data_IF_863126974291
#
_entry.id   IF_863126974291
#
_cell.length_a   1.000
_cell.length_b   1.000
_cell.length_c   1.000
_cell.angle_alpha   90.00
_cell.angle_beta   90.00
_cell.angle_gamma   90.00
#
_symmetry.space_group_name_H-M   'P 1'
#
loop_
_entity.id
_entity.type
_entity.pdbx_description
1 polymer ?
#
# COMPACT_ATOMS: atom_id res chain seq x y z
N UNK A 1 -24.35 -22.42 -7.88
CA UNK A 1 -24.46 -20.89 -8.09
C UNK A 1 -24.73 -20.42 -6.54
N UNK A 2 -25.74 -20.92 -5.82
CA UNK A 2 -26.45 -20.30 -4.96
C UNK A 2 -25.21 -20.44 -3.62
N UNK A 3 -25.07 -21.03 -3.46
CA UNK A 3 -23.37 -21.17 -2.23
C UNK A 3 -22.68 -20.10 -2.54
N UNK A 4 -22.01 -20.10 -3.68
CA UNK A 4 -21.20 -19.03 -4.03
C UNK A 4 -22.25 -17.75 -3.69
N UNK A 5 -22.65 -17.09 -4.55
CA UNK A 5 -23.18 -16.33 -4.00
C UNK A 5 -23.50 -15.83 -2.27
N UNK A 6 -24.30 -16.67 -1.33
CA UNK A 6 -24.19 -16.48 -0.01
C UNK A 6 -22.76 -16.58 0.34
N UNK A 7 -22.07 -17.38 0.22
CA UNK A 7 -20.70 -17.29 0.41
C UNK A 7 -19.83 -16.06 0.16
N UNK A 8 -19.66 -15.41 -0.95
CA UNK A 8 -19.53 -14.25 -1.49
C UNK A 8 -20.17 -12.94 -0.55
N UNK A 9 -21.35 -12.83 -0.07
CA UNK A 9 -22.42 -12.25 0.94
C UNK A 9 -21.77 -11.63 1.58
N UNK A 10 -21.20 -13.35 2.79
CA UNK A 10 -21.33 -13.53 4.09
C UNK A 10 -19.67 -12.64 3.89
N UNK A 11 -18.59 -12.97 2.96
CA UNK A 11 -17.20 -12.66 3.18
C UNK A 11 -17.32 -10.70 2.62
N UNK A 12 -18.10 -10.49 2.04
CA UNK A 12 -18.26 -9.15 1.73
C UNK A 12 -18.83 -8.43 3.38
N UNK A 13 -19.86 -9.16 3.88
CA UNK A 13 -20.46 -8.15 5.24
C UNK A 13 -19.34 -8.66 6.40
N UNK A 14 -18.79 -9.55 6.34
CA UNK A 14 -17.26 -9.64 7.67
C UNK A 14 -16.22 -8.96 7.28
N UNK A 15 -15.71 -8.79 5.91
CA UNK A 15 -15.30 -7.88 5.32
C UNK A 15 -15.37 -5.98 5.56
N UNK A 16 -16.52 -6.08 5.96
CA UNK A 16 -17.35 -4.90 6.15
C UNK A 16 -16.98 -4.64 7.73
N UNK A 17 -17.48 -5.30 8.33
CA UNK A 17 -17.38 -5.59 9.81
C UNK A 17 -16.03 -5.03 10.26
N UNK A 18 -14.84 -6.04 9.15
CA UNK A 18 -13.70 -5.81 9.71
C UNK A 18 -12.96 -4.60 9.48
N UNK A 19 -13.09 -3.96 8.32
CA UNK A 19 -12.96 -2.48 7.90
C UNK A 19 -13.40 -1.27 8.79
N UNK A 20 -14.44 -1.46 9.22
CA UNK A 20 -15.49 -0.66 10.06
C UNK A 20 -14.08 -0.48 11.55
N UNK A 21 -14.00 -2.13 12.13
CA UNK A 21 -12.84 -1.82 13.30
C UNK A 21 -11.63 -1.59 13.38
N UNK A 22 -11.22 -1.88 12.29
CA UNK A 22 -10.26 -1.83 11.77
C UNK A 22 -9.86 -0.04 11.75
N UNK A 23 -10.50 0.66 11.34
CA UNK A 23 -10.68 1.94 10.98
C UNK A 23 -10.66 2.68 12.10
N UNK A 24 -11.50 2.37 12.94
CA UNK A 24 -11.40 3.03 14.48
C UNK A 24 -10.00 2.88 15.39
N UNK A 25 -9.40 1.86 14.76
CA UNK A 25 -8.06 1.38 15.94
C UNK A 25 -6.89 2.29 15.09
N UNK A 26 -7.06 2.11 13.99
CA UNK A 26 -6.15 3.32 13.02
C UNK A 26 -6.14 4.35 12.98
N UNK A 27 -7.40 5.26 13.32
CA UNK A 27 -7.60 6.41 13.82
C UNK A 27 -7.35 6.66 15.13
N UNK A 28 -7.77 5.74 15.88
CA UNK A 28 -7.14 5.96 17.73
C UNK A 28 -5.66 5.85 17.72
N UNK A 29 -4.60 4.85 16.99
CA UNK A 29 -3.82 4.59 17.12
C UNK A 29 -2.43 6.00 16.92
N UNK A 30 -3.00 6.31 15.49
CA UNK A 30 -2.64 7.02 14.85
C UNK A 30 -2.49 9.04 16.09
N UNK A 31 -3.50 9.21 16.55
CA UNK A 31 -3.61 9.90 17.25
C UNK A 31 -2.56 9.84 18.58
N UNK A 32 -2.47 8.95 19.28
CA UNK A 32 -1.23 8.49 20.05
C UNK A 32 0.09 8.61 19.95
N UNK A 33 0.15 7.85 18.91
CA UNK A 33 1.64 7.66 18.64
C UNK A 33 2.48 7.07 17.58
N UNK A 34 3.20 7.83 16.28
CA UNK A 34 3.50 7.41 15.31
C UNK A 34 4.02 5.48 15.33
N UNK A 35 4.87 5.46 16.31
CA UNK A 35 5.33 4.18 15.88
C UNK A 35 4.69 2.86 16.16
N UNK A 36 3.45 2.93 17.69
CA UNK A 36 2.16 2.04 17.34
C UNK A 36 1.38 2.47 16.59
N UNK A 37 0.90 2.81 15.57
CA UNK A 37 0.60 3.42 14.59
C UNK A 37 0.33 2.40 13.30
N UNK A 38 2.34 2.66 12.54
CA UNK A 38 2.83 1.24 12.40
C UNK A 38 2.64 0.20 12.22
N UNK A 39 2.72 -0.39 14.02
CA UNK A 39 2.44 -1.75 14.01
C UNK A 39 1.01 -2.04 13.64
N UNK A 40 0.16 -1.11 14.36
CA UNK A 40 -1.36 -1.11 14.37
C UNK A 40 -1.74 -1.83 12.79
N UNK A 41 -1.02 -0.63 12.44
CA UNK A 41 -1.41 -1.04 10.60
C UNK A 41 -0.96 -2.06 9.90
N UNK A 42 -0.50 -3.21 10.78
CA UNK A 42 0.33 -4.62 10.02
C UNK A 42 -0.16 -5.27 10.52
N UNK A 43 -0.92 -5.10 12.08
CA UNK A 43 -1.75 -6.29 12.45
C UNK A 43 -3.69 -6.05 11.82
N UNK A 44 -3.68 -4.82 11.31
CA UNK A 44 -5.17 -4.65 11.12
C UNK A 44 -5.10 -4.90 9.94
N UNK A 45 -4.09 -5.05 8.69
CA UNK A 45 -3.79 -5.41 7.19
C UNK A 45 -4.29 -6.77 7.31
N UNK A 46 -2.89 -7.62 8.16
CA UNK A 46 -3.30 -8.94 8.34
C UNK A 46 -4.74 -9.74 8.62
N UNK A 47 -5.38 -9.13 9.64
CA UNK A 47 -6.70 -9.35 10.43
C UNK A 47 -7.74 -9.13 8.80
N UNK A 48 -7.63 -7.70 8.44
CA UNK A 48 -8.61 -7.56 7.01
C UNK A 48 -8.38 -8.46 6.07
N UNK A 49 -7.32 -8.69 5.80
CA UNK A 49 -6.43 -10.44 4.83
C UNK A 49 -7.38 -11.48 5.09
N UNK A 50 -7.05 -11.79 6.62
CA UNK A 50 -7.44 -12.96 6.75
C UNK A 50 -8.88 -13.12 6.93
N UNK A 51 -10.07 -12.33 7.11
CA UNK A 51 -11.29 -11.47 7.42
C UNK A 51 -12.06 -12.01 5.96
N UNK A 52 -11.17 -12.31 4.67
CA UNK A 52 -11.47 -12.89 3.67
C UNK A 52 -10.85 -14.08 3.32
N UNK A 53 -10.38 -14.82 4.50
CA UNK A 53 -9.95 -15.82 4.13
C UNK A 53 -9.03 -16.26 3.33
N UNK A 54 -7.36 -15.49 3.19
CA UNK A 54 -7.07 -14.87 2.54
C UNK A 54 -5.31 -15.14 3.59
N UNK A 55 -4.45 -16.01 3.57
CA UNK A 55 -3.27 -15.83 3.99
C UNK A 55 -2.01 -15.63 3.48
N UNK A 56 -1.23 -14.47 3.21
CA UNK A 56 -0.52 -14.22 2.84
C UNK A 56 0.52 -14.81 3.19
N UNK A 57 1.63 -15.49 2.63
CA UNK A 57 2.98 -15.90 2.88
C UNK A 57 3.80 -15.14 2.47
N UNK A 58 4.77 -13.97 3.50
CA UNK A 58 5.92 -13.26 2.36
C UNK A 58 7.20 -14.28 2.71
N UNK A 59 7.94 -14.25 1.57
CA UNK A 59 9.16 -14.78 1.17
C UNK A 59 9.95 -13.96 1.22
N UNK A 60 11.36 -14.44 1.80
CA UNK A 60 12.26 -13.41 1.57
C UNK A 60 12.61 -12.95 2.85
N UNK A 61 13.58 -11.82 2.92
CA UNK A 61 13.84 -11.26 4.17
C UNK A 61 13.65 -9.50 3.70
N UNK A 62 12.95 -8.46 4.55
CA UNK A 62 13.33 -7.43 4.29
C UNK A 62 14.61 -6.85 5.10
N UNK A 63 15.31 -5.75 4.09
CA UNK A 63 16.98 -5.53 4.87
C UNK A 63 16.66 -4.28 5.88
N UNK A 64 17.40 -4.70 7.00
CA UNK A 64 17.46 -3.88 8.38
C UNK A 64 18.19 -2.40 8.15
N UNK A 65 18.88 -2.31 7.16
CA UNK A 65 20.05 -1.47 6.97
C UNK A 65 19.68 -0.30 5.82
N UNK A 66 19.57 0.73 5.97
CA UNK A 66 19.11 1.79 4.77
C UNK A 66 17.45 1.89 4.52
N UNK A 67 17.61 2.51 3.30
CA UNK A 67 16.53 3.18 2.81
C UNK A 67 15.50 2.74 1.71
N UNK A 68 14.85 2.26 1.40
CA UNK A 68 14.21 1.39 0.29
C UNK A 68 13.26 2.42 -0.69
N UNK A 69 13.24 1.95 -1.98
CA UNK A 69 12.38 2.03 -2.59
C UNK A 69 11.00 0.78 -3.00
N UNK A 70 10.23 1.08 -2.22
CA UNK A 70 9.14 -0.84 -2.67
C UNK A 70 8.61 -0.53 -3.59
N UNK A 71 8.74 -1.32 -4.85
CA UNK A 71 8.00 -1.25 -5.65
C UNK A 71 7.24 -3.14 -5.97
N UNK A 72 5.97 -2.92 -6.16
CA UNK A 72 5.22 -4.26 -6.10
C UNK A 72 4.21 -4.04 -7.44
N UNK A 73 4.15 -5.27 -7.93
CA UNK A 73 3.10 -4.77 -9.14
C UNK A 73 1.62 -4.75 -8.48
N UNK A 74 0.57 -4.37 -9.21
CA UNK A 74 -0.68 -3.67 -8.68
C UNK A 74 -1.78 -5.00 -9.24
N UNK A 75 -2.16 -5.53 -8.68
CA UNK A 75 -3.27 -6.38 -9.29
C UNK A 75 -4.49 -6.82 -8.81
N UNK A 76 -4.69 -5.65 -7.30
CA UNK A 76 -5.56 -5.73 -6.73
C UNK A 76 -5.90 -5.11 -5.88
N UNK A 77 -7.34 -4.27 -5.26
CA UNK A 77 -7.46 -3.30 -4.67
C UNK A 77 -6.93 -4.06 -3.36
N UNK A 78 -7.14 -5.01 -2.66
CA UNK A 78 -6.20 -6.06 -1.48
C UNK A 78 -4.64 -5.03 -1.55
N UNK A 79 -4.01 -4.52 -2.62
CA UNK A 79 -2.17 -4.75 -2.42
C UNK A 79 -2.38 -3.55 -1.66
N UNK A 80 -3.07 -2.68 -1.06
CA UNK A 80 -3.18 -1.72 -0.28
C UNK A 80 -2.76 -2.04 1.21
N UNK A 81 -3.82 -3.71 1.71
CA UNK A 81 -3.29 -4.24 2.62
C UNK A 81 -2.12 -5.17 2.65
N UNK A 82 -1.35 -5.78 1.56
CA UNK A 82 -0.58 -6.39 1.57
C UNK A 82 0.51 -5.70 1.44
N UNK A 83 0.87 -4.48 0.81
CA UNK A 83 1.91 -3.90 1.13
C UNK A 83 2.65 -3.21 2.37
N UNK A 84 1.64 -2.72 3.58
CA UNK A 84 1.87 -2.31 4.87
C UNK A 84 2.41 -3.58 5.66
N UNK A 85 2.65 -5.14 5.49
CA UNK A 85 3.13 -6.07 5.87
C UNK A 85 4.75 -6.11 5.29
N UNK A 86 5.22 -5.42 4.41
CA UNK A 86 6.62 -5.69 3.81
C UNK A 86 7.47 -5.19 4.72
N UNK A 87 7.46 -3.42 4.66
CA UNK A 87 8.76 -2.68 5.02
C UNK A 87 8.64 -3.18 7.15
N UNK A 88 9.46 -2.94 7.09
CA UNK A 88 10.24 -2.72 8.83
C UNK A 88 10.71 -1.21 8.63
N UNK A 89 10.45 -0.37 9.96
CA UNK A 89 10.38 0.51 10.08
C UNK A 89 9.15 1.63 9.38
N UNK A 90 9.79 3.02 9.34
CA UNK A 90 8.47 3.44 8.82
C UNK A 90 8.86 3.47 7.28
N UNK A 91 7.73 4.05 6.76
CA UNK A 91 7.03 4.06 5.43
C UNK A 91 5.92 4.48 5.13
N UNK A 92 6.04 5.24 3.82
CA UNK A 92 4.82 5.97 3.33
C UNK A 92 4.85 5.41 1.46
N UNK A 93 3.80 6.03 1.07
CA UNK A 93 3.45 5.78 -0.50
C UNK A 93 3.06 6.74 -1.67
N UNK A 94 3.04 6.12 -2.90
CA UNK A 94 2.82 7.78 -3.66
C UNK A 94 1.41 7.05 -4.32
N UNK A 95 0.13 7.93 -4.49
CA UNK A 95 -1.19 7.07 -4.52
C UNK A 95 -1.58 8.70 -4.58
N UNK A 96 -3.12 8.23 -5.55
CA UNK A 96 -3.60 8.92 -6.72
C UNK A 96 -4.38 9.94 -5.66
N UNK A 97 -4.45 11.29 -6.34
CA UNK A 97 -5.15 12.56 -5.44
C UNK A 97 -6.52 12.61 -5.31
N UNK A 98 -7.37 11.76 -6.07
CA UNK A 98 -8.48 11.16 -5.55
C UNK A 98 -8.62 10.37 -3.84
N UNK A 99 -7.83 9.45 -3.91
CA UNK A 99 -7.67 8.71 -2.62
C UNK A 99 -7.80 10.03 -1.04
N UNK A 100 -7.43 10.91 -1.65
CA UNK A 100 -7.44 12.30 -0.57
C UNK A 100 -8.63 12.77 -0.12
N UNK A 101 -10.09 12.03 -0.79
CA UNK A 101 -11.21 12.36 -0.73
C UNK A 101 -11.97 11.30 -0.10
N UNK A 102 -11.57 9.97 0.16
CA UNK A 102 -11.99 8.75 0.36
C UNK A 102 -12.31 9.22 2.28
N UNK A 103 -13.27 9.10 2.99
CA UNK A 103 -13.90 9.38 4.03
C UNK A 103 -12.69 8.42 4.94
N UNK A 104 -12.22 8.24 5.98
CA UNK A 104 -11.50 7.30 6.87
C UNK A 104 -10.09 7.02 6.35
N UNK A 105 -10.05 6.46 4.81
CA UNK A 105 -9.04 6.28 4.23
C UNK A 105 -7.76 7.87 4.21
N UNK A 106 -8.42 8.72 3.84
CA UNK A 106 -8.05 9.88 3.81
C UNK A 106 -7.04 10.37 5.25
N UNK A 107 -7.80 10.02 6.46
CA UNK A 107 -6.83 10.18 7.59
C UNK A 107 -5.72 9.07 7.72
N UNK A 108 -5.94 8.32 7.38
CA UNK A 108 -4.74 7.16 7.12
C UNK A 108 -3.97 7.53 6.43
N UNK A 109 -3.91 7.45 5.53
CA UNK A 109 -3.04 7.54 4.20
C UNK A 109 -2.18 9.42 4.36
N UNK A 110 -2.80 10.55 5.10
CA UNK A 110 -1.99 11.42 5.53
C UNK A 110 -1.54 11.08 6.90
N UNK A 111 -1.72 10.24 7.84
CA UNK A 111 -1.03 9.78 8.82
C UNK A 111 0.73 9.58 8.45
N UNK A 112 0.81 8.85 7.51
CA UNK A 112 1.73 7.78 6.79
C UNK A 112 2.10 9.17 5.76
N UNK A 113 1.86 10.28 5.76
CA UNK A 113 2.45 11.00 5.53
C UNK A 113 2.44 11.10 3.16
N UNK A 114 1.22 10.38 2.99
CA UNK A 114 1.52 9.70 1.73
C UNK A 114 1.22 10.97 0.91
N UNK A 115 1.84 10.52 -0.40
CA UNK A 115 2.21 11.81 -1.12
C UNK A 115 1.35 11.44 -2.61
N UNK A 116 0.52 12.75 -2.61
CA UNK A 116 -0.55 12.57 -3.77
C UNK A 116 0.35 12.89 -4.88
N UNK A 117 -0.34 11.96 -5.92
CA UNK A 117 0.16 12.00 -7.37
C UNK A 117 -1.13 12.50 -8.45
N UNK A 118 -1.37 13.62 -9.16
CA UNK A 118 -2.26 13.38 -10.45
C UNK A 118 -1.59 12.94 -11.51
N UNK A 119 -1.31 12.00 -12.41
CA UNK A 119 -1.01 10.79 -13.16
C UNK A 119 -1.42 11.74 -14.38
N UNK A 120 -2.48 12.22 -14.69
CA UNK A 120 -2.81 12.91 -15.69
C UNK A 120 -2.01 14.37 -16.12
N UNK A 121 -1.48 15.00 -15.32
CA UNK A 121 -0.34 16.13 -14.92
C UNK A 121 0.83 15.83 -14.83
N UNK A 122 1.91 16.17 -16.17
CA UNK A 122 3.47 15.81 -15.92
C UNK A 122 4.01 16.09 -14.64
N UNK A 123 3.53 17.96 -14.95
CA UNK A 123 4.52 18.30 -13.81
C UNK A 123 3.88 18.38 -12.40
N UNK A 124 2.98 18.06 -11.97
CA UNK A 124 2.50 17.41 -10.86
C UNK A 124 2.69 15.84 -10.33
N UNK A 125 3.01 15.48 -11.52
CA UNK A 125 3.61 13.94 -11.18
C UNK A 125 5.63 14.69 -10.84
N UNK A 126 5.95 15.32 -11.68
CA UNK A 126 7.57 15.32 -10.94
C UNK A 126 7.33 15.73 -9.75
N UNK A 127 6.67 17.43 -9.49
CA UNK A 127 6.45 17.07 -7.67
C UNK A 127 6.68 16.36 -7.04
N UNK A 128 5.45 15.51 -7.13
CA UNK A 128 5.34 14.20 -6.11
C UNK A 128 6.46 13.45 -6.21
N UNK A 129 7.43 13.02 -7.66
CA UNK A 129 8.57 12.68 -7.42
C UNK A 129 9.35 12.96 -6.50
N UNK A 130 9.79 14.49 -6.56
CA UNK A 130 10.74 15.37 -5.70
C UNK A 130 10.44 14.79 -4.32
N UNK A 131 9.37 15.65 -4.34
CA UNK A 131 8.52 15.35 -2.42
C UNK A 131 8.57 13.72 -1.93
N UNK A 132 8.80 12.29 -2.77
CA UNK A 132 9.03 11.54 -2.64
C UNK A 132 11.28 11.28 -2.43
N UNK A 133 11.43 11.92 -2.80
CA UNK A 133 12.91 12.23 -2.74
C UNK A 133 13.43 12.69 -1.43
N UNK A 134 12.28 13.25 -0.87
CA UNK A 134 13.09 14.38 0.55
C UNK A 134 12.70 13.34 1.33
N UNK A 135 11.24 12.57 0.91
CA UNK A 135 10.85 11.62 2.30
C UNK A 135 12.09 10.88 2.54
N UNK A 136 12.55 10.28 1.71
CA UNK A 136 13.66 9.24 1.55
C UNK A 136 14.91 9.53 1.97
N UNK A 137 15.13 10.80 1.65
CA UNK A 137 16.74 11.40 2.77
C UNK A 137 16.30 11.70 4.14
N UNK A 138 14.64 11.32 4.79
CA UNK A 138 14.66 11.26 5.89
C UNK A 138 14.38 10.18 6.53
N UNK A 139 14.68 8.86 5.67
CA UNK A 139 15.10 7.55 6.42
C UNK A 139 13.60 6.90 6.13
N UNK A 140 12.88 7.60 5.11
CA UNK A 140 11.37 7.20 5.00
C UNK A 140 11.23 5.98 3.87
N UNK A 141 10.53 4.87 4.02
CA UNK A 141 10.71 4.15 3.20
C UNK A 141 9.36 4.80 1.89
N UNK A 142 9.83 4.52 0.59
CA UNK A 142 8.68 4.96 -0.20
C UNK A 142 7.82 3.00 -0.48
N UNK A 143 6.83 3.26 -0.88
CA UNK A 143 5.76 2.09 -1.43
C UNK A 143 5.18 2.85 -2.96
N UNK A 144 5.67 1.88 -4.33
CA UNK A 144 5.18 2.84 -5.75
C UNK A 144 4.73 1.40 -5.71
N UNK A 145 3.55 1.48 -7.01
CA UNK A 145 2.98 0.94 -7.58
C UNK A 145 3.42 1.05 -8.79
N UNK A 146 4.65 0.73 -9.69
CA UNK A 146 5.02 1.36 -10.76
C UNK A 146 4.20 1.14 -12.18
N UNK A 147 2.80 0.68 -12.62
CA UNK A 147 2.35 0.15 -13.42
C UNK A 147 1.16 1.34 -13.05
N UNK A 148 1.02 2.50 -12.16
CA UNK A 148 -0.20 3.05 -12.29
C UNK A 148 -1.19 3.19 -12.17
N UNK A 149 -1.95 2.00 -12.17
CA UNK A 149 -2.72 1.14 -12.06
C UNK A 149 -3.16 0.10 -12.15
N UNK A 150 -4.37 -0.53 -12.01
CA UNK A 150 -4.38 -2.05 -11.49
C UNK A 150 -4.21 -2.84 -12.77
N UNK A 151 -3.94 -3.87 -13.38
CA UNK A 151 -4.55 -4.94 -14.14
C UNK A 151 -5.59 -5.19 -13.87
N UNK A 152 -6.15 -5.70 -15.26
CA UNK A 152 -7.72 -6.39 -14.96
C UNK A 152 -7.89 -7.65 -15.63
N UNK A 153 -6.42 -7.65 -16.55
CA UNK A 153 -6.27 -9.41 -17.16
C UNK A 153 -4.89 -10.19 -16.49
N UNK A 154 -4.67 -9.67 -15.30
CA UNK A 154 -3.65 -10.63 -14.85
C UNK A 154 -2.16 -10.37 -15.50
N UNK A 155 -2.30 -9.64 -16.49
CA UNK A 155 -0.41 -9.00 -16.37
C UNK A 155 -0.01 -7.63 -16.17
N UNK A 156 1.50 -7.87 -16.12
CA UNK A 156 1.71 -6.46 -15.49
C UNK A 156 1.76 -5.41 -16.56
N UNK A 157 1.34 -4.32 -16.48
CA UNK A 157 1.53 -3.07 -17.05
C UNK A 157 3.02 -2.49 -17.60
N UNK A 158 2.88 -1.59 -18.69
CA UNK A 158 4.04 -0.90 -18.59
C UNK A 158 4.76 0.07 -17.14
N UNK A 159 5.84 -0.37 -17.09
CA UNK A 159 6.30 0.36 -15.71
C UNK A 159 6.43 1.69 -15.95
N UNK A 160 5.86 2.62 -15.34
CA UNK A 160 6.05 3.88 -15.22
C UNK A 160 7.55 5.02 -14.51
N UNK A 161 8.21 5.57 -15.23
CA UNK A 161 10.19 5.49 -15.02
C UNK A 161 10.39 6.39 -13.61
N UNK A 162 8.88 6.95 -13.15
CA UNK A 162 9.41 8.44 -12.23
C UNK A 162 9.75 7.42 -10.80
N UNK A 163 9.93 6.08 -10.31
CA UNK A 163 10.31 5.35 -9.14
C UNK A 163 11.46 5.19 -10.00
N UNK A 164 11.97 4.78 -10.70
CA UNK A 164 13.49 4.87 -11.33
C UNK A 164 14.08 6.15 -11.17
N UNK A 165 13.61 6.88 -11.71
CA UNK A 165 14.58 8.31 -11.84
C UNK A 165 14.82 8.57 -10.16
N UNK A 166 13.58 8.25 -9.42
CA UNK A 166 13.71 8.91 -7.83
C UNK A 166 15.26 7.72 -7.16
N UNK A 167 15.30 6.20 -7.83
CA UNK A 167 16.10 5.56 -7.45
C UNK A 167 17.70 6.23 -7.65
N UNK A 168 17.61 6.63 -8.80
CA UNK A 168 19.06 7.09 -9.50
C UNK A 168 19.40 8.15 -8.80
N UNK A 169 18.21 9.52 -8.92
CA UNK A 169 18.62 10.57 -7.90
C UNK A 169 19.16 10.70 -6.55
N UNK A 170 18.55 9.67 -5.73
CA UNK A 170 18.96 9.76 -4.47
C UNK A 170 19.88 8.31 -4.02
N UNK A 171 20.14 7.66 -4.97
CA UNK A 171 21.04 6.26 -5.02
C UNK A 171 20.48 5.21 -3.89
N UNK A 172 19.17 5.45 -3.68
CA UNK A 172 18.82 4.54 -3.04
C UNK A 172 18.24 3.38 -3.68
N UNK A 173 18.27 1.89 -3.17
CA UNK A 173 17.94 0.93 -3.44
C UNK A 173 16.60 0.57 -3.52
N UNK A 174 16.25 -0.10 -5.03
CA UNK A 174 14.91 -0.96 -5.26
C UNK A 174 14.36 -2.06 -4.66
N UNK A 175 13.94 -2.20 -3.88
CA UNK A 175 13.13 -4.02 -3.40
C UNK A 175 11.88 -4.05 -4.29
N UNK A 176 12.22 -4.76 -5.42
CA UNK A 176 10.90 -5.55 -5.93
C UNK A 176 10.61 -6.48 -4.88
N UNK A 177 8.83 -6.57 -4.85
CA UNK A 177 8.40 -7.25 -4.71
C UNK A 177 6.68 -7.92 -5.49
N UNK A 178 6.38 -9.01 -5.80
CA UNK A 178 5.91 -9.59 -6.89
C UNK A 178 4.56 -10.52 -5.34
N UNK A 179 3.04 -10.25 -6.18
CA UNK A 179 2.49 -11.08 -5.28
C UNK A 179 1.34 -11.60 -6.44
N UNK A 180 0.82 -12.82 -6.11
CA UNK A 180 -0.25 -13.37 -7.30
C UNK A 180 -1.42 -14.13 -6.28
N UNK A 181 -2.46 -13.18 -6.35
CA UNK A 181 -4.00 -13.84 -5.88
C UNK A 181 -3.98 -15.30 -6.41
N UNK A 182 -3.73 -16.15 -6.17
CA UNK A 182 -4.19 -17.65 -6.22
C UNK A 182 -5.90 -17.39 -5.25
N UNK A 183 -6.77 -17.57 -5.57
CA UNK A 183 -7.83 -17.98 -5.76
C UNK A 183 -8.32 -19.38 -5.69
N UNK A 184 -8.28 -20.62 -4.36
CA UNK A 184 -8.34 -21.49 -4.73
C UNK A 184 -10.41 -21.51 -4.63
N UNK A 185 -10.41 -22.12 -5.81
CA UNK A 185 -11.87 -22.38 -5.76
C UNK A 185 -12.40 -23.66 -5.48
#
# INVERSE_FOLDING_TARGET
>A
MLKYKLLSLVLYLSGLVAFIFIAFILIISGFIFLPLFYCSVKICCRLMISSLLLWPKIKGEFPVDGTYIIMMNHSSFLDVFIFPLIPKGAWTGITATKNFKIPIFSSIIKRIQAIPIDRKNRLSAIESIKKAEDVLRQGIHIGILPEGTRTLDGKMKELKKGGFHMAINTKDTIIAFSHVWMVYL
#
